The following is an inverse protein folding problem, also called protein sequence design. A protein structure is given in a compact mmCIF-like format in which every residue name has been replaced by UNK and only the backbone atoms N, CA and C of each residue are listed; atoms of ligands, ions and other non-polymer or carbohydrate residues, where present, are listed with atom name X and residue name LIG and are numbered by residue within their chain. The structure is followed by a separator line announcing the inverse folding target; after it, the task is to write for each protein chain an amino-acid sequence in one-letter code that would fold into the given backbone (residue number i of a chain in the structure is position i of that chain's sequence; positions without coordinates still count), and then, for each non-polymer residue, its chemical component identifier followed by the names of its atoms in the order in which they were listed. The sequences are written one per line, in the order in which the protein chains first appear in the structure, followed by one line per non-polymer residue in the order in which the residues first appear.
data_IF_903292874199
#
_entry.id   IF_903292874199
#
_cell.length_a   1.000
_cell.length_b   1.000
_cell.length_c   1.000
_cell.angle_alpha   90.00
_cell.angle_beta   90.00
_cell.angle_gamma   90.00
#
_symmetry.space_group_name_H-M   'P 1'
#
loop_
_entity.id
_entity.type
_entity.pdbx_description
1 polymer ?
#
# COMPACT_ATOMS: atom_id res chain seq x y z
N UNK A 1 -9.66 -0.09 -10.84
CA UNK A 1 -9.91 -0.46 -9.85
C UNK A 1 -8.76 -1.43 -9.63
N UNK A 2 -8.56 -1.25 -7.52
CA UNK A 2 -6.79 -2.01 -7.50
C UNK A 2 -8.43 -3.50 -7.16
N UNK A 3 -7.04 -4.14 -7.75
CA UNK A 3 -7.19 -5.96 -7.96
C UNK A 3 -6.09 -6.44 -7.16
N UNK A 4 -6.63 -7.63 -6.40
CA UNK A 4 -5.49 -8.57 -5.44
C UNK A 4 -4.71 -8.17 -4.68
N UNK A 5 -5.71 -7.08 -4.00
CA UNK A 5 -4.62 -6.37 -2.79
C UNK A 5 -4.07 -7.27 -2.21
N UNK A 6 -3.03 -7.47 -1.59
CA UNK A 6 -2.27 -7.82 -0.71
C UNK A 6 -1.58 -7.18 0.52
N UNK A 7 -1.31 -7.26 1.77
CA UNK A 7 -0.91 -7.05 2.99
C UNK A 7 -0.25 -7.90 3.36
N UNK A 8 0.99 -7.48 4.06
CA UNK A 8 1.71 -8.18 4.66
C UNK A 8 2.18 -7.16 6.01
N UNK A 9 2.46 -7.54 7.42
CA UNK A 9 3.23 -6.72 8.31
C UNK A 9 4.41 -7.31 8.41
N UNK A 10 5.30 -5.98 8.67
CA UNK A 10 6.77 -6.16 8.59
C UNK A 10 7.34 -6.16 10.25
N UNK A 11 6.64 -6.99 11.12
CA UNK A 11 6.41 -6.53 12.72
C UNK A 11 7.36 -8.14 13.32
N UNK A 12 8.03 -8.84 11.86
CA UNK A 12 8.25 -10.12 12.41
C UNK A 12 10.24 -9.65 12.46
N UNK A 13 10.36 -8.29 12.17
CA UNK A 13 12.08 -8.05 11.85
C UNK A 13 12.33 -6.68 12.80
N UNK A 14 11.28 -6.76 14.21
CA UNK A 14 11.14 -5.72 15.12
C UNK A 14 11.85 -4.21 15.28
N UNK A 15 11.73 -3.84 13.69
CA UNK A 15 12.72 -2.33 13.82
C UNK A 15 11.84 -1.65 12.78
N UNK A 16 10.86 -2.03 12.07
CA UNK A 16 10.26 -1.16 11.21
C UNK A 16 8.85 -1.26 11.18
N UNK A 17 8.02 -0.08 11.87
CA UNK A 17 6.80 -0.13 11.64
C UNK A 17 5.80 0.31 10.62
N UNK A 18 5.53 -0.41 9.68
CA UNK A 18 4.72 -0.27 8.49
C UNK A 18 4.25 -2.22 8.12
N UNK A 19 3.72 -1.99 6.95
CA UNK A 19 2.90 -3.07 6.36
C UNK A 19 3.38 -2.66 4.61
N UNK A 20 4.13 -3.79 4.32
CA UNK A 20 4.57 -4.11 2.91
C UNK A 20 2.77 -4.14 2.35
N UNK A 21 2.74 -3.59 0.91
CA UNK A 21 1.18 -3.87 0.14
C UNK A 21 1.91 -4.56 -1.40
N UNK A 22 1.26 -5.28 -1.99
CA UNK A 22 0.74 -5.50 -3.28
C UNK A 22 -0.31 -5.23 -3.91
N UNK A 23 -0.67 -5.22 -5.23
CA UNK A 23 -1.70 -4.81 -6.08
C UNK A 23 -1.52 -5.00 -7.28
N UNK A 24 -2.57 -5.15 -8.19
CA UNK A 24 -2.42 -4.86 -9.58
C UNK A 24 -3.29 -3.53 -10.06
N UNK A 25 -3.08 -2.85 -10.82
CA UNK A 25 -3.39 -1.53 -11.75
C UNK A 25 -3.82 -1.79 -12.75
N UNK A 26 -4.54 -1.48 -13.72
CA UNK A 26 -4.35 -1.78 -15.30
C UNK A 26 -3.59 -2.32 -15.90
N UNK A 27 -3.41 -3.93 -15.08
CA UNK A 27 -2.51 -4.95 -15.96
C UNK A 27 -0.83 -4.79 -15.14
N UNK A 28 -0.55 -3.67 -14.61
CA UNK A 28 1.06 -3.65 -13.90
C UNK A 28 0.52 -3.74 -12.56
N UNK A 29 1.75 -4.16 -11.78
CA UNK A 29 1.71 -5.06 -10.46
C UNK A 29 2.25 -3.17 -9.67
N UNK A 30 1.85 -3.09 -8.92
CA UNK A 30 2.43 -2.41 -8.14
C UNK A 30 2.46 -2.50 -6.26
N UNK A 31 3.41 -2.10 -5.89
CA UNK A 31 4.35 -2.43 -4.56
C UNK A 31 4.51 -1.55 -3.40
N UNK A 32 4.68 -1.25 -2.82
CA UNK A 32 4.86 -0.58 -1.40
C UNK A 32 5.13 -0.87 -0.35
N UNK A 33 5.53 0.47 0.86
CA UNK A 33 5.34 0.13 2.23
C UNK A 33 4.91 1.40 2.34
N UNK A 34 3.48 0.56 3.38
CA UNK A 34 2.89 1.86 4.02
C UNK A 34 3.16 1.96 5.67
N UNK A 35 3.33 3.22 6.19
CA UNK A 35 3.68 3.50 7.52
C UNK A 35 2.71 3.94 8.17
N UNK A 36 2.89 3.52 9.45
CA UNK A 36 2.09 4.05 10.56
C UNK A 36 1.63 4.88 10.36
N UNK A 37 1.94 6.19 10.34
CA UNK A 37 2.15 7.48 10.15
C UNK A 37 1.23 7.92 9.08
N UNK A 38 1.18 7.00 8.12
CA UNK A 38 -0.07 7.34 6.94
C UNK A 38 0.68 7.38 5.32
N UNK A 39 2.07 7.46 5.68
CA UNK A 39 3.02 7.84 4.51
C UNK A 39 3.01 6.20 3.46
N UNK A 40 2.92 6.78 2.37
CA UNK A 40 3.53 5.88 1.51
C UNK A 40 4.64 5.41 0.69
N UNK A 41 5.33 4.62 0.44
CA UNK A 41 6.68 4.66 -0.14
C UNK A 41 6.44 3.56 -0.98
N UNK A 42 6.75 3.80 -2.26
CA UNK A 42 6.27 3.09 -3.45
C UNK A 42 7.75 2.00 -3.80
N UNK A 43 7.82 0.94 -3.28
CA UNK A 43 9.15 0.31 -3.84
C UNK A 43 9.18 -0.39 -5.22
N UNK A 44 8.07 -0.06 -6.40
CA UNK A 44 8.25 -0.33 -7.41
C UNK A 44 7.41 -0.09 -8.65
N UNK A 45 7.00 0.09 -9.47
CA UNK A 45 6.59 0.80 -10.23
C UNK A 45 5.72 2.11 -9.57
N UNK A 46 6.22 3.40 -9.89
CA UNK A 46 5.41 4.50 -9.23
C UNK A 46 4.18 5.32 -10.38
N UNK A 47 2.84 5.18 -9.52
CA UNK A 47 1.47 5.62 -10.55
C UNK A 47 2.01 6.97 -11.05
N UNK A 48 1.93 7.41 -12.38
CA UNK A 48 0.92 8.90 -13.02
C UNK A 48 0.94 9.46 -11.70
N UNK A 49 1.30 11.04 -11.37
CA UNK A 49 0.53 11.61 -10.41
C UNK A 49 -1.11 11.63 -10.37
N UNK A 50 -2.02 11.97 -11.45
CA UNK A 50 -3.24 11.83 -11.36
C UNK A 50 -3.80 10.66 -10.89
N UNK A 51 -2.95 9.66 -10.66
CA UNK A 51 -3.34 8.21 -10.13
C UNK A 51 -3.00 7.89 -8.99
N UNK A 52 -1.55 8.62 -8.72
CA UNK A 52 -1.16 8.43 -7.30
C UNK A 52 -1.93 9.07 -6.09
N UNK A 53 -2.50 10.11 -6.32
CA UNK A 53 -3.66 10.68 -4.90
C UNK A 53 -4.74 9.82 -5.03
N UNK A 54 -4.90 8.69 -5.89
CA UNK A 54 -6.43 8.07 -5.63
C UNK A 54 -5.88 6.87 -5.53
N UNK A 55 -5.10 6.36 -5.98
CA UNK A 55 -4.18 4.61 -5.25
C UNK A 55 -3.95 4.92 -3.95
N UNK A 56 -3.86 6.25 -3.42
CA UNK A 56 -2.93 6.43 -2.40
C UNK A 56 -4.69 6.74 -0.90
N UNK A 57 -5.48 7.23 -1.95
CA UNK A 57 -6.64 7.11 -0.62
C UNK A 57 -7.11 5.98 -0.39
N UNK A 58 -7.47 5.41 -1.63
CA UNK A 58 -7.72 3.89 -1.46
C UNK A 58 -7.11 2.98 -1.15
N UNK A 59 -5.92 3.39 -0.85
CA UNK A 59 -4.44 1.81 -0.46
C UNK A 59 -4.91 2.36 1.28
N UNK A 60 -5.18 4.07 1.86
CA UNK A 60 -5.07 3.94 2.79
C UNK A 60 -6.49 3.64 3.75
N UNK A 61 -8.02 4.00 3.11
CA UNK A 61 -8.73 3.06 3.28
C UNK A 61 -8.96 1.51 3.74
N UNK A 62 -8.22 0.88 2.43
CA UNK A 62 -7.99 -0.14 2.58
C UNK A 62 -7.16 -0.90 3.50
N UNK A 63 -6.76 -0.16 4.41
CA UNK A 63 -5.04 -0.11 5.41
C UNK A 63 -6.11 0.21 6.69
N UNK A 64 -6.95 1.02 6.97
CA UNK A 64 -7.82 1.35 7.85
C UNK A 64 -8.86 0.34 8.47
N UNK A 65 -9.39 -0.51 7.36
CA UNK A 65 -10.62 -1.22 7.43
C UNK A 65 -9.76 -2.60 7.56
N UNK A 66 -8.57 -2.79 7.31
CA UNK A 66 -7.73 -4.04 8.15
C UNK A 66 -6.86 -3.87 9.24
N UNK A 67 -6.39 -2.90 9.38
CA UNK A 67 -5.55 -3.07 10.46
C UNK A 67 -6.23 -2.63 11.96
N UNK A 68 -7.21 -1.63 11.98
CA UNK A 68 -8.10 -1.23 12.72
C UNK A 68 -9.45 -1.67 12.93
N UNK A 69 -9.54 -3.34 12.63
CA UNK A 69 -10.62 -3.97 13.01
C UNK A 69 -10.11 -5.53 13.40
#
# INVERSE_FOLDING_TARGET
MIQHFQYKSMFENKQLPGWTFSFYFSGAKYTGTYHKDGRIEWTGPIPPADKDEILKKQLHELMLFHVYE
#
